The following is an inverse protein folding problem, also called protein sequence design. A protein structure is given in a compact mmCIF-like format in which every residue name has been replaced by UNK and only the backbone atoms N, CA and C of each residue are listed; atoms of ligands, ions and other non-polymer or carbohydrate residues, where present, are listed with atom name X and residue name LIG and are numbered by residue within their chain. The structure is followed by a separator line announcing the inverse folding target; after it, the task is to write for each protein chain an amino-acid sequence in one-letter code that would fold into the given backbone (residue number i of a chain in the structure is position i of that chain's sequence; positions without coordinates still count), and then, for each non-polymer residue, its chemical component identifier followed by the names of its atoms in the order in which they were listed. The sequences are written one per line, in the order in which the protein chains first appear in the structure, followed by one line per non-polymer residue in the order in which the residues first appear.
data_IF_058984792018
#
_entry.id   IF_058984792018
#
_cell.length_a   1.000
_cell.length_b   1.000
_cell.length_c   1.000
_cell.angle_alpha   90.00
_cell.angle_beta   90.00
_cell.angle_gamma   90.00
#
_symmetry.space_group_name_H-M   'P 1'
#
loop_
_entity.id
_entity.type
_entity.pdbx_description
1 polymer ?
#
# COMPACT_ATOMS: atom_id res chain seq x y z
N UNK A 1 23.99 10.86 -56.07
CA UNK A 1 24.51 9.35 -55.37
C UNK A 1 25.30 9.81 -53.99
N UNK A 2 24.01 9.66 -52.63
CA UNK A 2 24.28 9.36 -51.64
C UNK A 2 24.87 10.57 -50.34
N UNK A 3 24.45 10.36 -49.30
CA UNK A 3 22.82 10.88 -48.67
C UNK A 3 23.30 10.93 -46.80
N UNK A 4 22.22 12.15 -47.07
CA UNK A 4 22.65 12.87 -45.40
C UNK A 4 21.86 12.01 -44.57
N UNK A 5 22.83 11.14 -43.46
CA UNK A 5 22.48 10.20 -42.09
C UNK A 5 21.95 11.26 -41.14
N UNK A 6 20.31 11.34 -41.13
CA UNK A 6 19.35 11.60 -39.84
C UNK A 6 19.82 10.71 -38.84
N UNK A 7 19.89 11.49 -37.82
CA UNK A 7 19.93 10.87 -36.24
C UNK A 7 18.37 10.91 -35.91
N UNK A 8 18.11 9.66 -36.09
CA UNK A 8 16.76 9.62 -35.16
C UNK A 8 16.77 9.28 -33.52
N UNK A 9 16.52 10.11 -33.00
CA UNK A 9 16.49 10.19 -31.86
C UNK A 9 15.21 9.61 -31.32
N UNK A 10 15.26 8.38 -31.07
CA UNK A 10 14.05 7.57 -30.39
C UNK A 10 13.67 7.67 -28.96
N UNK A 11 12.78 8.99 -28.69
CA UNK A 11 12.92 8.85 -27.14
C UNK A 11 11.83 7.97 -27.06
N UNK A 12 12.24 6.80 -26.54
CA UNK A 12 11.25 5.47 -25.54
C UNK A 12 10.53 6.61 -24.53
N UNK A 13 9.34 6.81 -24.81
CA UNK A 13 8.58 7.56 -23.17
C UNK A 13 8.21 6.10 -23.26
N UNK A 14 8.70 5.47 -21.92
CA UNK A 14 7.76 4.16 -20.66
C UNK A 14 6.89 5.23 -20.56
N UNK A 15 5.61 5.19 -20.77
CA UNK A 15 3.99 5.16 -20.67
C UNK A 15 4.23 4.02 -19.19
N UNK A 16 4.55 4.94 -17.94
CA UNK A 16 4.42 4.35 -16.83
C UNK A 16 2.73 4.99 -16.72
N UNK A 17 1.65 3.98 -16.80
CA UNK A 17 0.63 3.87 -16.68
C UNK A 17 0.49 4.10 -15.60
N UNK A 18 0.47 5.47 -14.75
CA UNK A 18 -0.23 5.69 -13.74
C UNK A 18 -1.77 5.32 -13.17
N UNK A 19 -1.91 3.61 -12.61
CA UNK A 19 -2.59 3.60 -12.11
C UNK A 19 -3.01 4.70 -11.09
N UNK A 20 -4.29 4.79 -10.85
CA UNK A 20 -5.15 5.88 -9.81
C UNK A 20 -4.02 5.36 -8.28
N UNK A 21 -3.66 5.65 -7.65
CA UNK A 21 -2.89 5.20 -6.37
C UNK A 21 -4.09 5.68 -5.20
N UNK A 22 -5.12 6.56 -5.60
CA UNK A 22 -6.07 6.80 -4.65
C UNK A 22 -7.18 6.01 -4.10
N UNK A 23 -7.32 4.87 -4.75
CA UNK A 23 -8.05 3.91 -3.95
C UNK A 23 -7.29 2.26 -4.15
N UNK A 24 -6.14 2.36 -3.49
CA UNK A 24 -5.10 1.39 -3.20
C UNK A 24 -4.70 1.00 -2.19
N UNK A 25 -5.25 0.03 -1.19
CA UNK A 25 -5.47 -0.45 -0.08
C UNK A 25 -4.41 0.02 0.91
N UNK A 26 -3.02 -0.74 -0.04
CA UNK A 26 -1.65 -0.32 0.55
C UNK A 26 -1.54 1.08 1.22
N UNK A 27 -1.88 2.17 0.00
CA UNK A 27 -1.95 3.57 0.06
C UNK A 27 -2.86 3.73 1.59
N UNK A 28 -3.83 3.39 1.33
CA UNK A 28 -5.08 3.51 2.38
C UNK A 28 -4.58 3.17 3.80
N UNK A 29 -3.80 1.84 4.13
CA UNK A 29 -3.50 1.42 5.56
C UNK A 29 -2.47 2.32 5.84
N UNK A 30 -1.48 2.71 5.60
CA UNK A 30 -0.60 3.94 5.69
C UNK A 30 -1.26 5.19 6.08
N UNK A 31 -2.69 5.83 6.17
CA UNK A 31 -2.94 6.64 6.66
C UNK A 31 -3.89 6.54 8.15
N UNK A 32 -4.29 5.42 8.43
CA UNK A 32 -4.77 5.13 9.57
C UNK A 32 -4.15 4.59 10.73
N UNK A 33 -2.58 3.70 9.74
CA UNK A 33 -1.10 3.50 11.44
C UNK A 33 -0.76 4.78 11.81
N UNK A 34 -1.29 5.71 10.53
CA UNK A 34 0.37 6.24 10.68
C UNK A 34 -0.04 8.12 12.21
N UNK A 35 -1.39 7.97 12.26
CA UNK A 35 -2.15 9.07 12.88
C UNK A 35 -1.56 8.64 14.61
N UNK A 36 -2.30 7.20 14.50
CA UNK A 36 -1.88 6.62 15.77
C UNK A 36 -0.31 5.91 16.39
N UNK A 37 0.42 5.81 15.27
CA UNK A 37 1.90 5.22 15.60
C UNK A 37 2.88 6.58 16.03
N UNK A 38 2.22 7.91 15.20
CA UNK A 38 3.09 8.98 15.36
C UNK A 38 2.64 9.46 16.78
N UNK A 39 1.27 9.39 16.87
CA UNK A 39 1.08 10.22 18.46
C UNK A 39 2.31 9.25 19.46
N UNK A 40 2.10 8.26 19.15
CA UNK A 40 2.69 7.24 20.29
C UNK A 40 4.36 7.60 20.61
N UNK A 41 4.58 7.23 19.17
CA UNK A 41 6.57 7.02 19.00
C UNK A 41 6.49 8.99 19.82
N UNK A 42 5.95 10.27 19.28
CA UNK A 42 6.42 11.39 19.90
C UNK A 42 6.07 11.42 21.40
N UNK A 43 5.18 10.68 22.26
CA UNK A 43 5.24 10.50 23.47
C UNK A 43 6.78 9.55 23.88
N UNK A 44 6.10 8.66 23.40
CA UNK A 44 7.82 7.64 23.98
C UNK A 44 8.64 8.63 23.65
N UNK A 45 9.59 9.50 22.84
CA UNK A 45 10.54 10.09 22.71
C UNK A 45 10.72 10.91 23.83
N UNK A 46 9.87 11.80 24.16
CA UNK A 46 9.87 12.83 24.98
C UNK A 46 10.00 12.09 26.39
N UNK A 47 9.43 11.15 26.64
CA UNK A 47 9.84 9.76 27.98
C UNK A 47 11.49 9.82 28.23
N UNK A 48 11.46 9.69 26.58
CA UNK A 48 13.40 9.66 26.65
C UNK A 48 14.63 10.35 26.99
N UNK A 49 14.08 11.29 26.54
CA UNK A 49 14.97 12.86 26.71
C UNK A 49 15.18 13.29 28.40
N UNK A 50 14.35 12.89 29.31
CA UNK A 50 14.47 13.37 30.56
C UNK A 50 14.87 12.33 32.07
N UNK A 51 16.13 11.89 31.74
CA UNK A 51 16.78 10.61 32.65
C UNK A 51 18.04 11.53 33.61
N UNK A 52 17.79 12.53 34.21
CA UNK A 52 18.38 12.88 35.51
C UNK A 52 18.22 13.84 36.29
N UNK A 53 17.45 12.78 36.98
CA UNK A 53 17.51 12.57 38.40
C UNK A 53 16.26 11.83 39.36
N UNK A 54 16.21 11.30 40.56
CA UNK A 54 15.57 10.16 41.40
C UNK A 54 14.32 11.11 42.12
N UNK A 55 13.31 10.49 41.85
CA UNK A 55 12.80 10.02 43.58
C UNK A 55 11.51 10.11 43.48
N UNK A 56 10.85 8.58 43.84
CA UNK A 56 9.50 8.60 44.18
C UNK A 56 8.53 8.46 43.34
N UNK A 57 7.65 7.17 42.91
CA UNK A 57 6.70 7.18 42.15
C UNK A 57 5.68 7.49 43.71
N UNK A 58 4.65 8.57 43.57
CA UNK A 58 3.39 8.98 43.69
C UNK A 58 2.58 8.67 42.99
N UNK A 59 1.07 7.67 42.84
CA UNK A 59 -0.21 7.52 41.94
C UNK A 59 -0.54 9.18 42.35
N UNK A 60 -0.48 10.27 41.24
CA UNK A 60 -1.68 11.15 41.43
C UNK A 60 -2.18 11.26 39.93
N UNK A 61 -2.91 10.79 39.57
CA UNK A 61 -4.23 11.54 38.97
C UNK A 61 -3.96 13.33 39.38
N UNK A 62 -4.00 13.64 37.95
CA UNK A 62 -4.25 15.62 38.25
C UNK A 62 -4.99 16.07 36.96
N UNK A 63 -6.05 16.18 36.90
CA UNK A 63 -6.44 17.17 35.92
C UNK A 63 -6.10 18.66 36.23
N UNK A 64 -5.73 18.98 34.96
CA UNK A 64 -5.27 20.94 34.66
C UNK A 64 -5.47 21.31 33.17
N UNK A 65 -6.89 21.89 32.41
CA UNK A 65 -6.92 22.58 32.16
C UNK A 65 -5.90 23.34 31.45
N UNK A 66 -5.97 23.22 30.09
CA UNK A 66 -5.40 24.37 29.35
C UNK A 66 -5.86 24.78 27.85
N UNK A 67 -7.12 24.91 28.17
CA UNK A 67 -8.25 25.22 26.67
C UNK A 67 -8.74 26.60 26.99
N UNK A 68 -7.76 27.36 27.28
CA UNK A 68 -7.82 28.93 27.30
C UNK A 68 -6.80 29.99 27.23
N UNK A 69 -6.51 30.27 25.75
CA UNK A 69 -5.43 31.32 25.06
C UNK A 69 -5.83 31.29 23.86
N UNK A 70 -7.03 30.90 22.57
CA UNK A 70 -7.31 31.62 21.29
C UNK A 70 -8.84 31.48 21.31
N UNK A 71 -9.59 32.07 21.67
CA UNK A 71 -10.88 32.85 22.01
C UNK A 71 -10.90 34.05 21.36
N UNK A 72 -9.89 35.36 21.33
CA UNK A 72 -9.80 36.50 20.79
C UNK A 72 -8.72 36.80 19.41
N UNK A 73 -9.49 36.65 17.79
CA UNK A 73 -9.31 37.14 17.06
C UNK A 73 -10.09 36.52 15.97
N UNK A 74 -11.62 36.41 15.49
CA UNK A 74 -12.31 36.67 14.72
C UNK A 74 -13.64 36.89 14.69
N UNK A 75 -14.03 37.26 15.66
CA UNK A 75 -15.54 38.48 16.08
C UNK A 75 -15.20 39.58 15.26
N UNK A 76 -15.00 39.56 13.80
CA UNK A 76 -16.46 40.25 12.84
C UNK A 76 -15.78 39.96 11.79
N UNK A 77 -16.79 38.66 11.07
CA UNK A 77 -17.27 38.76 10.02
C UNK A 77 -18.77 37.68 9.91
N UNK A 78 -19.54 38.84 10.25
CA UNK A 78 -21.62 38.62 9.37
C UNK A 78 -20.95 38.59 8.17
N UNK A 79 -21.36 36.89 7.59
CA UNK A 79 -21.80 36.93 6.94
C UNK A 79 -22.66 35.44 6.64
N UNK A 80 -23.81 35.78 6.61
CA UNK A 80 -24.79 34.78 7.13
C UNK A 80 -24.26 33.58 5.21
N UNK A 81 -24.22 32.22 5.91
CA UNK A 81 -23.88 31.00 4.50
C UNK A 81 -25.50 31.07 4.21
N UNK A 82 -25.66 31.06 2.75
CA UNK A 82 -26.72 30.94 2.14
C UNK A 82 -26.69 29.56 2.26
N UNK A 83 -27.98 28.71 2.34
CA UNK A 83 -28.45 27.35 2.36
C UNK A 83 -27.59 26.40 1.00
N UNK A 84 -27.85 27.07 0.12
CA UNK A 84 -27.01 26.54 -1.52
C UNK A 84 -25.60 26.66 -1.52
N UNK A 85 -24.53 26.54 -0.31
CA UNK A 85 -23.32 26.39 -0.58
C UNK A 85 -22.90 25.13 0.12
N UNK A 86 -23.78 24.58 0.91
CA UNK A 86 -24.10 23.43 1.76
C UNK A 86 -23.65 22.39 0.64
N UNK A 87 -23.69 22.14 -1.04
CA UNK A 87 -24.24 21.07 -1.48
C UNK A 87 -23.12 21.20 -2.67
N UNK A 88 -21.86 21.59 -2.19
CA UNK A 88 -20.88 22.11 -3.54
C UNK A 88 -19.58 21.34 -3.37
N UNK A 89 -19.29 20.88 -1.52
CA UNK A 89 -18.11 20.35 -1.44
C UNK A 89 -17.82 18.75 -0.23
N UNK A 90 -18.74 17.92 -1.33
CA UNK A 90 -18.53 16.59 -1.16
C UNK A 90 -17.52 16.19 -2.03
N UNK A 91 -16.78 16.20 -2.07
CA UNK A 91 -15.90 15.37 -3.29
C UNK A 91 -16.18 13.92 -3.58
N UNK A 92 -16.80 13.95 -4.19
CA UNK A 92 -17.28 12.08 -3.83
C UNK A 92 -16.40 11.63 -4.72
N UNK A 93 -15.61 10.88 -4.42
CA UNK A 93 -14.71 9.65 -5.09
C UNK A 93 -15.75 9.29 -5.85
N UNK A 94 -15.95 8.93 -7.27
CA UNK A 94 -17.18 7.81 -7.78
C UNK A 94 -17.08 6.93 -6.99
N UNK A 95 -18.28 6.31 -6.74
CA UNK A 95 -18.88 5.08 -5.85
C UNK A 95 -18.46 4.21 -6.97
N UNK A 96 -17.38 3.54 -6.84
CA UNK A 96 -17.87 2.01 -7.89
C UNK A 96 -18.86 1.33 -8.22
N UNK A 97 -19.55 0.98 -9.20
CA UNK A 97 -20.96 0.64 -8.60
C UNK A 97 -20.60 -0.76 -8.23
N UNK A 98 -21.39 -1.32 -7.18
CA UNK A 98 -21.10 -3.11 -7.29
C UNK A 98 -21.35 -4.08 -8.09
N UNK A 99 -21.06 -4.92 -7.63
CA UNK A 99 -20.97 -5.83 -8.85
C UNK A 99 -20.33 -5.83 -10.13
N UNK A 100 -19.74 -4.50 -10.42
CA UNK A 100 -19.38 -4.17 -11.91
C UNK A 100 -17.43 -5.30 -12.14
N UNK A 101 -17.42 -5.92 -13.21
CA UNK A 101 -15.86 -6.47 -13.47
C UNK A 101 -14.94 -5.57 -13.25
N UNK A 102 -14.10 -5.85 -12.34
CA UNK A 102 -12.78 -5.37 -11.86
C UNK A 102 -12.00 -6.24 -13.14
N UNK A 103 -10.19 -5.44 -12.87
CA UNK A 103 -9.11 -6.34 -13.53
C UNK A 103 -8.56 -7.54 -13.08
N UNK A 104 -8.46 -8.29 -14.03
CA UNK A 104 -7.95 -9.48 -13.93
C UNK A 104 -6.59 -9.77 -13.90
N UNK A 105 -6.15 -10.17 -12.76
CA UNK A 105 -4.65 -10.98 -12.93
C UNK A 105 -4.26 -12.04 -13.86
N UNK A 106 -3.10 -12.58 -14.06
CA UNK A 106 -2.69 -13.52 -14.46
C UNK A 106 -2.10 -14.66 -14.15
N UNK A 107 -1.82 -14.65 -12.16
CA UNK A 107 -1.53 -15.69 -11.91
C UNK A 107 -2.61 -16.72 -11.33
N UNK A 108 -1.95 -18.26 -11.09
CA UNK A 108 -3.02 -19.28 -11.00
C UNK A 108 -3.97 -18.66 -9.86
N UNK A 109 -5.14 -19.48 -9.62
CA UNK A 109 -6.38 -19.52 -8.67
C UNK A 109 -6.41 -20.95 -8.15
N UNK A 110 -6.10 -20.90 -7.06
CA UNK A 110 -6.61 -22.35 -6.35
C UNK A 110 -7.85 -22.66 -6.26
N UNK A 111 -7.57 -24.15 -6.61
CA UNK A 111 -8.94 -24.86 -5.99
C UNK A 111 -9.13 -26.18 -4.71
N UNK A 112 -10.05 -25.62 -4.17
CA UNK A 112 -11.02 -24.89 -4.20
C UNK A 112 -10.58 -22.82 -4.01
N UNK A 113 -11.67 -22.22 -4.60
CA UNK A 113 -11.45 -20.58 -4.75
C UNK A 113 -11.34 -19.97 -3.26
N UNK A 114 -10.50 -20.12 -2.49
CA UNK A 114 -10.81 -19.29 -0.78
C UNK A 114 -9.65 -18.73 -0.30
N UNK A 115 -9.48 -17.90 0.50
CA UNK A 115 -8.09 -17.28 0.93
C UNK A 115 -7.61 -18.02 1.64
N UNK A 116 -7.75 -18.80 2.76
CA UNK A 116 -7.32 -19.78 2.90
C UNK A 116 -6.58 -21.10 2.30
N UNK A 117 -7.26 -21.75 0.93
CA UNK A 117 -6.46 -22.14 -0.10
C UNK A 117 -4.87 -21.25 -0.78
N UNK A 118 -5.45 -20.04 -0.80
CA UNK A 118 -4.98 -19.30 -1.88
C UNK A 118 -3.51 -18.94 -0.26
N UNK A 119 -3.14 -18.59 0.64
CA UNK A 119 -2.23 -18.83 1.20
C UNK A 119 -1.40 -20.31 1.23
N UNK A 120 -2.03 -21.05 1.05
CA UNK A 120 -1.43 -22.49 1.08
C UNK A 120 -1.07 -23.02 0.15
N UNK A 121 -1.35 -22.12 -1.26
CA UNK A 121 -0.99 -22.80 -2.70
C UNK A 121 0.52 -23.27 -3.02
N UNK A 122 0.49 -24.36 -3.13
CA UNK A 122 1.67 -25.37 -3.23
C UNK A 122 2.48 -24.35 -4.42
N UNK A 123 1.72 -24.03 -5.54
CA UNK A 123 2.40 -23.22 -6.76
C UNK A 123 2.83 -22.05 -6.14
N UNK A 124 2.44 -21.29 -5.58
CA UNK A 124 2.90 -19.92 -5.00
C UNK A 124 4.14 -20.16 -4.04
N UNK A 125 4.34 -21.16 -3.50
CA UNK A 125 5.38 -21.74 -2.78
C UNK A 125 6.13 -22.22 -3.73
N UNK A 126 6.52 -22.62 -4.56
CA UNK A 126 7.10 -23.51 -5.74
C UNK A 126 7.93 -21.99 -6.28
N UNK A 127 7.52 -20.68 -6.97
CA UNK A 127 7.71 -19.89 -7.62
C UNK A 127 8.20 -18.77 -6.44
N UNK A 128 8.13 -18.76 -4.99
CA UNK A 128 8.68 -18.40 -3.76
C UNK A 128 9.94 -19.15 -3.93
N UNK A 129 10.36 -19.59 -3.66
CA UNK A 129 11.60 -20.48 -3.48
C UNK A 129 12.47 -21.20 -4.40
N UNK A 130 11.78 -21.06 -6.02
CA UNK A 130 12.31 -21.93 -6.95
C UNK A 130 13.05 -20.40 -7.98
N UNK A 131 12.93 -19.30 -7.81
CA UNK A 131 13.68 -18.44 -8.72
C UNK A 131 14.80 -17.51 -7.72
N UNK A 132 15.85 -17.73 -8.37
CA UNK A 132 17.29 -17.47 -7.74
C UNK A 132 17.15 -15.72 -7.63
N UNK A 133 17.62 -15.37 -6.20
CA UNK A 133 17.74 -14.11 -6.02
C UNK A 133 18.41 -12.98 -7.33
N UNK A 134 17.97 -12.07 -7.61
CA UNK A 134 18.42 -11.10 -8.82
C UNK A 134 19.51 -10.42 -8.61
N UNK A 135 20.52 -10.45 -9.25
CA UNK A 135 22.16 -10.16 -9.41
C UNK A 135 21.82 -8.74 -9.01
N UNK A 136 23.01 -8.27 -7.88
CA UNK A 136 22.85 -7.55 -7.02
C UNK A 136 21.64 -7.14 -5.80
N UNK A 137 20.91 -7.89 -5.71
CA UNK A 137 19.74 -8.09 -5.26
C UNK A 137 20.43 -8.50 -4.07
N UNK A 138 19.73 -8.82 -2.34
CA UNK A 138 19.60 -10.15 -1.41
C UNK A 138 18.61 -10.53 -1.04
N UNK A 139 17.89 -11.64 -0.88
CA UNK A 139 16.73 -12.02 -0.98
C UNK A 139 16.86 -11.97 0.88
N UNK A 140 15.61 -10.85 1.38
CA UNK A 140 15.48 -10.59 3.12
C UNK A 140 14.26 -11.22 3.50
N UNK A 141 13.17 -12.06 2.44
CA UNK A 141 12.28 -12.98 3.08
C UNK A 141 12.07 -13.24 2.61
N UNK A 142 11.20 -14.79 2.36
CA UNK A 142 11.00 -15.35 0.97
C UNK A 142 9.62 -16.37 1.87
N UNK A 143 8.19 -16.32 0.96
CA UNK A 143 7.13 -16.85 0.55
C UNK A 143 6.26 -16.76 2.10
N UNK A 144 6.18 -15.67 2.26
CA UNK A 144 5.58 -14.92 3.47
C UNK A 144 3.79 -14.70 3.23
N UNK A 145 3.07 -14.95 3.92
CA UNK A 145 1.53 -14.62 3.86
C UNK A 145 1.02 -13.16 3.85
N UNK A 146 2.21 -12.10 3.70
CA UNK A 146 2.02 -10.80 3.84
C UNK A 146 3.21 -9.93 3.08
N UNK A 147 2.68 -9.48 2.25
CA UNK A 147 3.08 -8.20 1.54
C UNK A 147 4.03 -7.15 2.61
N UNK A 148 5.40 -6.02 2.36
CA UNK A 148 5.37 -5.18 2.94
C UNK A 148 4.63 -3.85 2.92
N UNK A 149 4.38 -3.49 3.62
CA UNK A 149 3.94 -1.59 4.07
C UNK A 149 4.49 -0.72 4.71
N UNK A 150 4.71 0.15 4.42
CA UNK A 150 5.85 0.90 5.00
C UNK A 150 6.18 2.46 4.14
N UNK A 151 6.14 3.32 4.72
CA UNK A 151 5.86 5.11 4.16
C UNK A 151 6.79 4.99 3.00
N UNK A 152 7.69 4.55 2.81
CA UNK A 152 8.46 4.53 1.84
C UNK A 152 8.01 4.35 0.08
N UNK A 153 6.83 3.80 0.61
CA UNK A 153 6.08 3.07 -0.87
C UNK A 153 6.20 3.97 -2.19
N UNK A 154 7.16 3.46 -3.13
CA UNK A 154 7.32 3.90 -4.58
C UNK A 154 6.01 3.43 -5.68
N UNK A 155 5.09 2.62 -5.15
CA UNK A 155 3.99 2.63 -6.35
C UNK A 155 4.35 0.97 -6.69
N UNK A 156 3.12 0.13 -7.38
CA UNK A 156 3.54 -1.00 -8.23
C UNK A 156 3.45 -1.04 -9.48
N UNK A 157 3.98 -2.22 -9.79
CA UNK A 157 3.56 -2.93 -11.42
C UNK A 157 2.41 -3.62 -10.85
N UNK A 158 1.93 -4.61 -12.02
CA UNK A 158 0.97 -5.86 -12.31
C UNK A 158 2.08 -6.81 -13.07
N UNK A 159 2.20 -8.37 -12.44
CA UNK A 159 3.00 -8.56 -13.89
C UNK A 159 2.36 -9.64 -14.11
N UNK A 160 2.85 -10.89 -15.53
CA UNK A 160 2.22 -11.92 -16.24
C UNK A 160 2.83 -12.98 -15.92
N UNK A 161 3.98 -12.79 -14.94
CA UNK A 161 4.82 -13.73 -14.11
C UNK A 161 5.44 -13.54 -12.96
N UNK A 162 5.42 -14.15 -12.58
CA UNK A 162 6.36 -14.35 -10.90
C UNK A 162 7.59 -14.36 -11.30
N UNK A 163 7.96 -13.17 -11.56
CA UNK A 163 9.52 -12.74 -12.03
C UNK A 163 10.48 -11.97 -11.60
N UNK A 164 10.86 -12.04 -10.74
CA UNK A 164 12.06 -11.40 -9.53
C UNK A 164 12.84 -10.63 -11.17
N UNK A 165 13.51 -10.99 -11.65
CA UNK A 165 14.80 -10.00 -12.26
C UNK A 165 14.02 -8.98 -13.15
N UNK A 166 12.76 -9.21 -13.83
CA UNK A 166 12.17 -8.34 -14.12
C UNK A 166 11.60 -7.36 -13.14
N UNK A 167 10.80 -7.41 -12.18
CA UNK A 167 10.74 -6.63 -11.05
C UNK A 167 11.86 -6.11 -10.25
N UNK A 168 13.26 -6.53 -10.27
CA UNK A 168 14.42 -5.60 -10.19
C UNK A 168 14.74 -4.80 -10.90
N UNK A 169 14.46 -5.09 -12.62
CA UNK A 169 14.77 -4.38 -13.63
C UNK A 169 14.07 -2.86 -13.65
N UNK A 170 12.84 -3.18 -12.95
CA UNK A 170 12.11 -2.12 -12.85
C UNK A 170 12.40 -1.19 -11.71
N UNK A 171 12.81 -1.25 -10.75
CA UNK A 171 13.15 -1.48 -9.31
C UNK A 171 14.59 -0.37 -9.92
N UNK A 172 15.17 -0.85 -10.43
CA UNK A 172 17.31 -0.40 -11.12
C UNK A 172 16.87 1.04 -11.78
N UNK A 173 15.60 1.15 -12.72
CA UNK A 173 14.93 2.02 -13.95
C UNK A 173 14.45 3.27 -13.01
N UNK A 174 14.45 3.26 -11.93
CA UNK A 174 13.51 4.33 -11.25
C UNK A 174 14.62 4.90 -10.24
N UNK A 175 14.68 6.43 -10.06
CA UNK A 175 15.08 7.12 -8.77
C UNK A 175 14.65 6.99 -7.45
N UNK A 176 15.72 6.43 -6.72
CA UNK A 176 16.04 6.18 -5.18
C UNK A 176 14.81 4.75 -4.98
N UNK A 177 14.36 3.81 -6.01
CA UNK A 177 14.15 2.74 -5.55
C UNK A 177 15.52 2.14 -5.32
N UNK A 178 15.12 0.81 -4.16
CA UNK A 178 16.68 -0.13 -3.21
C UNK A 178 15.85 -1.28 -2.82
N UNK A 179 14.69 -1.25 -2.80
CA UNK A 179 14.02 -2.34 -2.37
C UNK A 179 12.88 -3.08 -3.11
N UNK A 180 12.46 -4.26 -3.44
CA UNK A 180 11.49 -4.36 -4.11
C UNK A 180 10.23 -5.73 -3.01
N UNK A 181 9.31 -5.61 -3.76
CA UNK A 181 8.38 -6.92 -3.14
C UNK A 181 7.59 -7.18 -3.50
N UNK A 182 7.80 -8.22 -4.29
CA UNK A 182 6.72 -9.66 -5.76
C UNK A 182 5.95 -10.74 -4.67
N UNK A 183 4.39 -10.62 -4.93
CA UNK A 183 4.02 -11.33 -4.52
C UNK A 183 2.76 -11.46 -5.10
N UNK A 184 1.83 -12.70 -4.64
CA UNK A 184 0.61 -13.12 -5.14
C UNK A 184 -0.63 -12.08 -4.44
N UNK A 185 -1.61 -12.11 -5.10
CA UNK A 185 -2.34 -11.18 -4.10
C UNK A 185 -3.63 -11.75 -4.83
N UNK A 186 -4.48 -12.22 -3.92
CA UNK A 186 -6.38 -12.55 -3.90
C UNK A 186 -6.68 -11.61 -4.40
N UNK A 187 -7.09 -11.17 -5.70
CA UNK A 187 -8.38 -9.84 -5.74
C UNK A 187 -9.92 -10.17 -6.03
N UNK A 188 -10.98 -9.90 -6.32
CA UNK A 188 -12.36 -10.34 -6.50
C UNK A 188 -12.73 -9.92 -8.09
N UNK A 189 -13.15 -10.73 -8.95
CA UNK A 189 -13.59 -10.47 -10.32
C UNK A 189 -14.74 -9.19 -10.26
N UNK A 190 -15.14 -9.25 -9.86
CA UNK A 190 -16.27 -7.85 -9.07
C UNK A 190 -16.04 -7.12 -8.20
N UNK A 191 -16.14 -5.89 -8.20
CA UNK A 191 -16.30 -4.99 -6.95
C UNK A 191 -17.53 -5.69 -6.47
N UNK A 192 -17.28 -6.50 -4.59
CA UNK A 192 -17.92 -6.78 -3.95
C UNK A 192 -18.93 -6.09 -3.34
N UNK A 193 -20.12 -6.12 -3.30
CA UNK A 193 -21.31 -5.87 -2.64
C UNK A 193 -22.46 -6.83 -2.82
N UNK A 194 -23.38 -6.12 -1.76
CA UNK A 194 -24.87 -6.87 -1.55
C UNK A 194 -25.71 -8.33 -2.24
N UNK A 195 -25.28 -8.27 -3.47
CA UNK A 195 -25.80 -9.03 -4.72
C UNK A 195 -24.78 -10.04 -4.91
N UNK A 196 -23.17 -9.60 -4.99
CA UNK A 196 -22.29 -10.45 -5.07
C UNK A 196 -21.27 -10.29 -4.38
N UNK A 197 -21.23 -10.84 -2.71
CA UNK A 197 -20.82 -10.60 -1.80
C UNK A 197 -19.29 -10.96 -1.33
N UNK A 198 -19.28 -12.38 -2.56
CA UNK A 198 -17.86 -12.96 -2.37
C UNK A 198 -17.74 -13.41 -3.80
N UNK A 199 -17.42 -12.37 -4.66
CA UNK A 199 -17.50 -13.06 -6.11
C UNK A 199 -16.42 -13.93 -6.45
N UNK A 200 -16.08 -14.29 -7.24
CA UNK A 200 -14.71 -15.28 -7.69
C UNK A 200 -13.79 -14.64 -7.88
N UNK A 201 -12.44 -14.99 -7.39
CA UNK A 201 -11.36 -14.17 -7.55
C UNK A 201 -10.33 -14.40 -8.79
N UNK A 202 -9.46 -13.91 -8.69
CA UNK A 202 -8.60 -13.76 -9.60
C UNK A 202 -6.62 -13.51 -8.98
N UNK A 203 -6.16 -13.85 -9.13
CA UNK A 203 -4.68 -13.68 -8.43
C UNK A 203 -3.77 -12.62 -9.70
N UNK A 204 -3.26 -11.45 -9.32
CA UNK A 204 -2.84 -10.65 -9.84
C UNK A 204 -1.26 -10.65 -9.05
N UNK A 205 -0.14 -10.93 -9.60
CA UNK A 205 1.38 -10.93 -9.53
C UNK A 205 1.64 -9.27 -9.43
N UNK A 206 2.06 -9.07 -7.99
CA UNK A 206 2.62 -7.60 -7.70
C UNK A 206 3.93 -7.32 -7.65
N UNK A 207 4.62 -6.55 -7.92
CA UNK A 207 5.93 -6.34 -7.93
C UNK A 207 5.94 -4.73 -7.39
N UNK A 208 5.85 -4.30 -5.93
CA UNK A 208 5.76 -3.32 -4.95
C UNK A 208 7.50 -2.69 -5.07
N UNK A 209 7.33 -1.29 -5.15
CA UNK A 209 8.99 -0.83 -4.87
C UNK A 209 9.13 -0.10 -3.73
N UNK A 210 10.26 0.22 -3.27
CA UNK A 210 10.47 0.86 -1.86
C UNK A 210 11.41 1.72 -2.34
N UNK A 211 12.05 3.40 -1.25
CA UNK A 211 12.98 3.59 -0.91
C UNK A 211 13.79 3.10 0.14
N UNK A 212 12.90 3.02 1.20
CA UNK A 212 13.88 2.39 2.26
C UNK A 212 14.28 0.43 2.41
N UNK A 213 15.42 0.63 2.70
CA UNK A 213 15.96 -1.48 2.92
C UNK A 213 15.53 -1.93 3.99
N UNK A 214 14.62 -1.09 4.82
CA UNK A 214 14.16 -1.92 5.79
C UNK A 214 12.42 -2.51 6.10
N UNK A 215 12.44 -3.20 4.20
CA UNK A 215 11.41 -3.98 4.03
C UNK A 215 10.73 -5.10 5.20
N UNK A 216 12.33 -5.73 5.51
CA UNK A 216 12.10 -6.91 6.28
C UNK A 216 11.10 -6.74 7.58
N UNK A 217 11.19 -5.50 8.10
CA UNK A 217 10.16 -5.08 9.29
C UNK A 217 8.70 -5.02 9.23
N UNK A 218 8.43 -5.15 7.84
CA UNK A 218 6.84 -4.44 7.69
C UNK A 218 6.25 -4.71 6.96
N UNK A 219 6.70 -6.82 7.22
CA UNK A 219 6.15 -7.80 6.72
C UNK A 219 4.65 -7.82 7.30
N UNK A 220 2.94 -7.23 6.92
CA UNK A 220 2.49 -6.59 7.77
C UNK A 220 1.16 -6.68 7.28
N UNK A 221 0.97 -6.37 5.91
CA UNK A 221 0.11 -6.52 4.94
C UNK A 221 -0.76 -8.18 4.59
N UNK A 222 -1.56 -8.21 5.58
CA UNK A 222 -2.15 -9.71 5.37
C UNK A 222 -3.41 -9.74 4.28
N UNK A 223 -3.89 -8.76 3.60
CA UNK A 223 -4.92 -8.13 2.74
C UNK A 223 -6.32 -7.79 3.27
N UNK A 224 -7.18 -7.62 3.13
CA UNK A 224 -7.98 -7.14 3.94
C UNK A 224 -9.52 -7.67 3.65
N UNK A 225 -10.86 -7.62 4.29
CA UNK A 225 -12.24 -8.03 3.73
C UNK A 225 -12.80 -7.51 2.95
N UNK A 226 -13.45 -7.28 2.45
CA UNK A 226 -14.16 -6.68 1.35
C UNK A 226 -15.68 -6.74 1.21
N UNK A 227 -16.96 -6.80 1.84
CA UNK A 227 -18.17 -7.55 1.94
C UNK A 227 -17.65 -9.24 2.59
N UNK A 228 -18.04 -10.01 1.65
CA UNK A 228 -17.43 -11.57 2.14
C UNK A 228 -16.70 -12.01 1.67
N UNK A 229 -15.50 -10.99 0.52
CA UNK A 229 -14.73 -11.51 0.05
C UNK A 229 -13.45 -11.10 1.13
N UNK A 230 -12.74 -11.96 1.26
CA UNK A 230 -10.74 -11.89 1.75
C UNK A 230 -9.94 -11.72 0.25
N UNK A 231 -9.46 -10.51 0.40
CA UNK A 231 -8.19 -10.28 0.04
C UNK A 231 -7.12 -10.62 0.91
N UNK A 232 -5.60 -11.46 0.00
CA UNK A 232 -5.24 -12.55 0.51
C UNK A 232 -3.59 -12.24 -0.23
N UNK A 233 -2.62 -12.22 0.67
CA UNK A 233 -1.71 -12.24 -0.06
C UNK A 233 -0.52 -13.41 0.05
N UNK A 234 0.32 -14.16 -0.57
CA UNK A 234 0.82 -15.19 -0.32
C UNK A 234 2.17 -15.26 -1.54
N UNK A 235 3.25 -16.30 -1.35
CA UNK A 235 4.47 -15.80 -1.71
C UNK A 235 5.20 -14.70 -2.07
N UNK A 236 5.41 -13.79 -1.06
CA UNK A 236 5.51 -12.59 -0.79
C UNK A 236 7.41 -13.37 -0.29
N UNK A 237 7.90 -12.57 -1.23
CA UNK A 237 9.56 -12.27 -1.39
C UNK A 237 9.98 -10.90 -1.66
#
# INVERSE_FOLDING_TARGET
MHHLQLLVLIGVASRIRTQDIRGDPDYLMNQDNTTTITTVVYQLADALANENSATSVENSMVNTTASHQLKTSLANASMTPSAEASKAAQSLLPIEPYCEPKRTGKGPVPTPDTAANFRKFDEFEKQAYGVPTPSGYHMVFSNRYASTSNIDYLGYITMDSYDPNNCTAHCDGMENCVAINIFFERNPTLIPGPECPNPSSTTIIKCTFWRGKKIALHINNFGYRDFDFEVAIAGSN
#
